data_IF_456300609469
#
_entry.id   IF_456300609469
#
_cell.length_a   1.000
_cell.length_b   1.000
_cell.length_c   1.000
_cell.angle_alpha   90.00
_cell.angle_beta   90.00
_cell.angle_gamma   90.00
#
_symmetry.space_group_name_H-M   'P 1'
#
loop_
_entity.id
_entity.type
_entity.pdbx_description
1 polymer ?
#
# COMPACT_ATOMS: atom_id res chain seq x y z
N UNK A 1 2.92 -6.90 12.97
CA UNK A 1 3.25 -6.83 11.51
C UNK A 1 2.61 -5.77 10.71
N UNK A 2 3.42 -4.90 10.66
CA UNK A 2 3.30 -3.59 9.95
C UNK A 2 2.41 -2.73 8.63
N UNK A 3 3.82 -3.84 7.73
CA UNK A 3 3.01 -4.37 6.45
C UNK A 3 1.77 -4.78 6.45
N UNK A 4 1.49 -5.80 6.66
CA UNK A 4 0.05 -6.27 6.90
C UNK A 4 -1.07 -5.27 7.79
N UNK A 5 -0.91 -5.02 8.32
CA UNK A 5 -1.65 -3.56 9.23
C UNK A 5 -2.06 -2.78 8.37
N UNK A 6 -0.61 -2.15 7.03
CA UNK A 6 -1.15 -1.07 6.07
C UNK A 6 -2.19 -1.55 5.43
N UNK A 7 -2.26 -3.03 5.06
CA UNK A 7 -2.63 -4.02 3.89
C UNK A 7 -4.32 -3.92 4.12
N UNK A 8 -4.73 -4.17 5.43
CA UNK A 8 -5.89 -4.06 5.91
C UNK A 8 -6.81 -2.96 6.07
N UNK A 9 -6.08 -1.34 5.70
CA UNK A 9 -6.77 -0.40 5.96
C UNK A 9 -7.86 0.20 4.27
N UNK A 10 -8.41 0.78 4.68
CA UNK A 10 -9.57 1.08 3.27
C UNK A 10 -8.76 1.33 2.35
N UNK A 11 -8.97 0.91 1.00
CA UNK A 11 -8.59 0.87 -0.07
C UNK A 11 -9.27 2.54 -0.44
N UNK A 12 -7.99 3.24 -0.88
CA UNK A 12 -7.55 4.76 -0.82
C UNK A 12 -7.95 5.66 0.19
N UNK A 13 -8.18 5.02 1.15
CA UNK A 13 -8.17 6.23 2.56
C UNK A 13 -6.13 6.13 2.66
N UNK A 14 -6.26 7.60 2.67
CA UNK A 14 -4.29 8.16 2.56
C UNK A 14 -4.29 7.95 4.07
N UNK A 15 -2.80 7.83 4.75
CA UNK A 15 -1.96 7.63 5.84
C UNK A 15 -3.13 9.03 7.10
N UNK A 16 -2.68 9.35 8.09
CA UNK A 16 -3.20 10.45 8.60
C UNK A 16 -1.73 11.36 8.55
N UNK A 17 -0.52 10.62 8.59
CA UNK A 17 0.22 11.71 8.62
C UNK A 17 0.99 12.12 7.23
N UNK A 18 1.06 13.55 7.02
CA UNK A 18 0.71 14.10 5.63
C UNK A 18 2.05 13.56 4.81
N UNK A 19 3.53 13.48 5.11
CA UNK A 19 4.90 12.83 4.27
C UNK A 19 4.72 11.54 4.03
N UNK A 20 3.95 10.88 4.84
CA UNK A 20 4.01 9.07 4.72
C UNK A 20 1.98 9.22 3.21
N UNK A 21 1.50 10.04 3.57
CA UNK A 21 0.25 10.12 2.56
C UNK A 21 0.42 10.37 0.93
N UNK A 22 1.81 11.04 1.06
CA UNK A 22 2.63 11.71 -0.32
C UNK A 22 3.05 10.83 -1.01
N UNK A 23 4.03 10.05 0.33
CA UNK A 23 4.93 9.15 -0.45
C UNK A 23 3.72 7.70 -0.97
N UNK A 24 2.54 7.39 -0.08
CA UNK A 24 1.64 6.70 -0.71
C UNK A 24 1.23 6.88 -2.08
N UNK A 25 0.80 8.14 -2.36
CA UNK A 25 0.44 8.84 -3.85
C UNK A 25 1.58 8.92 -4.80
N UNK A 26 2.79 8.92 -4.57
CA UNK A 26 3.54 8.83 -5.36
C UNK A 26 4.17 7.52 -6.03
N UNK A 27 4.03 6.41 -5.03
CA UNK A 27 3.69 5.38 -5.25
C UNK A 27 3.31 4.77 -6.06
N UNK A 28 2.19 5.16 -5.77
CA UNK A 28 0.89 4.95 -6.63
C UNK A 28 0.87 5.05 -7.79
N UNK A 29 1.12 6.66 -8.00
CA UNK A 29 1.46 7.28 -9.50
C UNK A 29 2.15 6.62 -10.06
N UNK A 30 3.48 5.99 -9.66
CA UNK A 30 4.74 5.69 -10.49
C UNK A 30 4.65 3.86 -10.78
N UNK A 31 3.24 3.06 -10.34
CA UNK A 31 3.08 1.73 -10.41
C UNK A 31 1.87 1.43 -11.23
N UNK A 32 1.59 2.76 -11.28
CA UNK A 32 0.29 2.94 -12.19
C UNK A 32 0.91 2.93 -13.66
N UNK A 33 1.86 4.27 -13.80
CA UNK A 33 2.53 4.75 -14.84
C UNK A 33 4.03 3.76 -15.75
N UNK A 34 3.54 2.81 -14.96
CA UNK A 34 4.36 1.38 -15.35
C UNK A 34 3.99 0.79 -17.09
N UNK A 35 2.16 0.62 -17.07
CA UNK A 35 1.66 0.22 -17.94
C UNK A 35 1.58 -1.57 -17.88
N UNK A 36 1.53 -2.02 -16.77
CA UNK A 36 1.77 -3.11 -16.51
C UNK A 36 0.12 -3.97 -16.77
N UNK A 37 -1.19 -2.92 -16.02
CA UNK A 37 -2.04 -3.23 -15.94
C UNK A 37 -2.69 -4.57 -15.18
N UNK A 38 -3.80 -4.47 -15.04
CA UNK A 38 -4.55 -5.40 -14.39
C UNK A 38 -4.37 -6.95 -14.79
N UNK A 39 -3.56 -7.98 -13.62
CA UNK A 39 -2.74 -9.08 -14.33
C UNK A 39 -1.80 -9.14 -15.21
N UNK A 40 -0.96 -8.29 -15.30
CA UNK A 40 -0.06 -7.78 -16.19
C UNK A 40 -0.47 -8.10 -18.05
N UNK A 41 -1.99 -7.57 -17.87
CA UNK A 41 -2.60 -7.61 -19.48
C UNK A 41 -2.30 -6.48 -20.06
N UNK A 42 -1.68 -5.34 -19.76
CA UNK A 42 -1.02 -4.18 -20.00
C UNK A 42 -2.96 -3.12 -19.58
N UNK A 43 -2.10 -1.95 -19.91
CA UNK A 43 -3.10 -0.78 -19.32
C UNK A 43 -2.94 0.19 -18.00
N UNK A 44 -3.55 1.12 -17.61
CA UNK A 44 -3.26 2.57 -16.78
C UNK A 44 -3.20 1.96 -15.70
N UNK A 45 -3.94 1.25 -15.06
CA UNK A 45 -3.98 1.04 -13.59
C UNK A 45 -3.67 -0.70 -13.30
N UNK A 46 -2.52 -1.15 -12.20
CA UNK A 46 -1.98 -2.10 -11.99
C UNK A 46 -1.96 -1.42 -10.32
N UNK A 47 -2.53 -0.87 -9.64
CA UNK A 47 -3.04 -0.93 -8.32
C UNK A 47 -3.60 0.54 -8.00
N UNK A 48 -4.90 -0.13 -7.31
CA UNK A 48 -5.84 0.71 -6.41
C UNK A 48 -5.41 1.42 -5.57
N UNK A 49 -5.03 1.06 -4.62
CA UNK A 49 -3.98 2.13 -3.49
C UNK A 49 -3.15 1.36 -2.81
N UNK A 50 -1.85 2.37 -2.45
CA UNK A 50 -1.14 1.84 -1.87
C UNK A 50 -0.91 2.34 -0.49
N UNK A 51 -0.72 1.50 0.76
CA UNK A 51 -0.87 1.98 1.84
C UNK A 51 0.46 1.48 3.13
N UNK A 52 1.42 2.84 3.54
CA UNK A 52 2.37 2.36 4.03
C UNK A 52 2.05 3.08 6.10
N UNK A 53 3.19 2.22 6.64
CA UNK A 53 3.22 2.42 8.24
C UNK A 53 4.81 2.61 8.52
N UNK A 54 4.87 3.45 9.10
CA UNK A 54 6.28 4.23 9.31
C UNK A 54 6.47 3.65 10.93
N UNK A 55 7.39 3.80 11.30
CA UNK A 55 7.89 3.12 12.99
C UNK A 55 9.98 3.42 12.78
N UNK A 56 10.24 3.48 14.17
CA UNK A 56 11.43 4.03 14.27
C UNK A 56 12.24 3.03 14.01
N UNK A 57 13.47 2.48 13.65
CA UNK A 57 14.54 2.14 13.68
C UNK A 57 15.63 2.27 14.27
N UNK A 58 16.86 1.02 14.66
CA UNK A 58 18.49 1.89 14.37
C UNK A 58 18.94 2.26 13.55
N UNK A 59 19.52 3.31 13.81
CA UNK A 59 20.37 3.89 12.83
C UNK A 59 21.09 3.51 11.25
N UNK A 60 22.00 2.18 12.06
CA UNK A 60 22.69 0.89 10.96
C UNK A 60 21.60 0.45 10.43
N UNK A 61 19.83 0.16 10.70
CA UNK A 61 19.35 -0.59 9.51
C UNK A 61 17.84 0.04 9.35
N UNK A 62 17.69 -0.45 8.35
CA UNK A 62 16.08 0.05 7.42
C UNK A 62 15.35 -1.04 7.44
N UNK A 63 14.44 -1.51 8.04
CA UNK A 63 13.74 -2.82 7.42
C UNK A 63 12.82 -2.52 7.00
N UNK A 64 12.50 -3.01 5.63
CA UNK A 64 11.31 -2.65 4.79
C UNK A 64 10.49 -3.82 4.03
N UNK A 65 9.44 -4.09 4.40
CA UNK A 65 8.46 -5.58 3.90
C UNK A 65 7.24 -4.57 3.12
N UNK A 66 7.15 -5.17 1.95
CA UNK A 66 6.06 -5.06 1.10
C UNK A 66 5.03 -6.21 1.12
N UNK A 67 4.27 -5.99 1.30
CA UNK A 67 2.92 -7.18 1.32
C UNK A 67 1.92 -6.72 0.06
N UNK A 68 1.46 -7.56 -1.09
CA UNK A 68 0.46 -7.12 -1.77
C UNK A 68 -0.94 -8.04 -1.77
N UNK A 69 -1.73 -7.72 -1.95
CA UNK A 69 -3.41 -8.15 -1.49
C UNK A 69 -3.80 -7.96 -3.55
N UNK A 70 -4.02 -9.01 -3.32
CA UNK A 70 -5.03 -9.57 -4.45
C UNK A 70 -6.49 -9.23 -4.77
N UNK A 71 -7.04 -9.47 -6.19
CA UNK A 71 -8.16 -9.42 -6.08
C UNK A 71 -9.45 -9.85 -5.09
N UNK A 72 -8.77 -11.18 -4.41
CA UNK A 72 -9.72 -11.62 -3.53
C UNK A 72 -9.36 -11.27 -2.06
N UNK A 73 -9.20 -9.57 -1.86
CA UNK A 73 -9.72 -8.81 -0.49
C UNK A 73 -10.65 -9.14 -0.05
N UNK A 74 -10.02 -10.01 1.08
CA UNK A 74 -11.49 -11.16 1.94
C UNK A 74 -11.12 -10.17 3.69
N UNK A 75 -11.52 -9.97 4.21
CA UNK A 75 -11.20 -9.20 5.53
C UNK A 75 -12.41 -8.64 6.12
N UNK A 76 -12.85 -8.65 7.39
CA UNK A 76 -14.16 -8.97 8.46
C UNK A 76 -13.89 -7.81 9.47
N UNK A 77 -14.36 -7.08 10.27
CA UNK A 77 -14.03 -6.63 11.25
C UNK A 77 -15.46 -6.64 11.95
N UNK A 78 -15.48 -6.55 13.42
CA UNK A 78 -16.63 -6.58 14.35
C UNK A 78 -16.29 -5.80 15.38
N UNK A 79 -17.42 -4.89 15.83
CA UNK A 79 -17.76 -4.25 17.43
C UNK A 79 -17.81 -5.25 18.19
N UNK A 80 -17.93 -5.35 19.25
CA UNK A 80 -18.53 -6.29 20.23
C UNK A 80 -19.26 -5.39 21.44
#
# INVERSE_FOLDING_TARGET
>A
MLAKKALLRRVGEPNPDPEVAELEGEILSRINDLGIGVLGLGGSTTALAVHAEVSPTHITSLPVAVNLQCHSARHKGAIL
#
